data_IF_999379587440
#
_entry.id   IF_999379587440
#
_cell.length_a   1.000
_cell.length_b   1.000
_cell.length_c   1.000
_cell.angle_alpha   90.00
_cell.angle_beta   90.00
_cell.angle_gamma   90.00
#
_symmetry.space_group_name_H-M   'P 1'
#
loop_
_entity.id
_entity.type
_entity.pdbx_description
1 polymer ?
#
# COMPACT_ATOMS: atom_id res chain seq x y z
N UNK A 1 18.34 7.37 -17.20
CA UNK A 1 17.22 7.68 -17.76
C UNK A 1 16.05 8.52 -17.88
N UNK A 2 15.77 9.23 -19.21
CA UNK A 2 15.19 10.37 -19.46
C UNK A 2 13.69 10.12 -19.16
N UNK A 3 12.70 11.28 -18.52
CA UNK A 3 11.51 11.30 -18.29
C UNK A 3 10.60 10.84 -19.35
N UNK A 4 9.99 10.32 -19.50
CA UNK A 4 8.58 9.73 -20.12
C UNK A 4 8.70 10.53 -21.63
N UNK A 5 8.45 10.22 -22.57
CA UNK A 5 8.45 11.13 -23.53
C UNK A 5 6.99 11.84 -23.91
N UNK A 6 5.67 11.12 -23.10
CA UNK A 6 4.21 11.24 -23.24
C UNK A 6 4.19 12.47 -22.01
N UNK A 7 4.74 12.18 -21.20
CA UNK A 7 5.09 13.01 -19.67
C UNK A 7 5.97 14.22 -19.73
N UNK A 8 6.32 14.51 -20.36
CA UNK A 8 7.57 15.56 -20.95
C UNK A 8 6.02 16.54 -22.22
N UNK A 9 5.88 15.65 -22.90
CA UNK A 9 4.99 16.31 -24.04
C UNK A 9 3.77 16.91 -23.42
N UNK A 10 3.13 16.35 -22.41
CA UNK A 10 2.03 16.94 -21.57
C UNK A 10 2.74 18.25 -20.93
N UNK A 11 3.66 17.97 -20.37
CA UNK A 11 4.41 18.82 -18.95
C UNK A 11 4.59 20.67 -19.94
N UNK A 12 5.00 19.83 -21.13
CA UNK A 12 5.18 21.49 -21.76
C UNK A 12 4.25 22.04 -22.65
N UNK A 13 3.45 21.17 -22.68
CA UNK A 13 1.82 21.63 -23.22
C UNK A 13 0.67 22.74 -22.33
N UNK A 14 1.03 21.89 -20.60
CA UNK A 14 0.83 22.87 -19.30
C UNK A 14 1.41 24.30 -19.84
N UNK A 15 2.70 24.06 -19.48
CA UNK A 15 3.80 25.25 -19.45
C UNK A 15 3.21 26.15 -20.73
N UNK A 16 3.21 25.80 -21.92
CA UNK A 16 2.48 26.47 -22.90
C UNK A 16 1.30 27.02 -22.90
N UNK A 17 0.24 26.46 -22.13
CA UNK A 17 -1.70 26.55 -22.03
C UNK A 17 -1.43 27.68 -20.47
N UNK A 18 -0.29 27.88 -19.80
CA UNK A 18 -0.90 28.43 -18.33
C UNK A 18 0.29 30.28 -18.46
N UNK A 19 -0.90 31.16 -18.48
CA UNK A 19 -0.07 31.99 -18.09
C UNK A 19 0.75 32.34 -16.73
N UNK A 20 0.16 31.19 -15.59
CA UNK A 20 0.95 31.12 -14.45
C UNK A 20 1.62 30.16 -14.34
N UNK A 21 3.07 30.43 -13.26
CA UNK A 21 3.82 29.12 -13.25
C UNK A 21 2.83 28.14 -12.68
N UNK A 22 3.54 26.83 -13.54
CA UNK A 22 2.85 25.20 -13.93
C UNK A 22 2.63 24.94 -13.00
N UNK A 23 3.62 25.22 -11.71
CA UNK A 23 4.27 24.54 -10.41
C UNK A 23 5.54 23.77 -10.58
N UNK A 24 5.61 23.37 -9.31
CA UNK A 24 6.99 22.83 -8.72
C UNK A 24 7.50 21.03 -9.89
N UNK A 25 6.34 20.86 -10.01
CA UNK A 25 5.95 19.44 -10.87
C UNK A 25 7.11 19.06 -12.09
N UNK A 26 6.13 20.41 -12.83
CA UNK A 26 6.08 20.43 -13.99
C UNK A 26 7.34 20.90 -14.32
N UNK A 27 7.50 22.28 -13.54
CA UNK A 27 8.56 22.82 -13.60
C UNK A 27 10.36 21.79 -13.33
N UNK A 28 10.18 20.63 -12.34
CA UNK A 28 10.87 20.19 -12.35
C UNK A 28 11.22 18.98 -13.57
N UNK A 29 10.23 18.53 -14.03
CA UNK A 29 9.79 17.38 -15.01
C UNK A 29 10.85 18.13 -16.19
N UNK A 30 10.51 19.50 -16.79
CA UNK A 30 10.85 19.91 -17.65
C UNK A 30 12.52 20.16 -17.68
N UNK A 31 13.04 20.66 -16.62
CA UNK A 31 14.18 20.67 -16.05
C UNK A 31 15.22 19.27 -16.37
N UNK A 32 14.38 18.54 -15.92
CA UNK A 32 15.13 16.49 -15.93
C UNK A 32 14.76 16.53 -17.64
N UNK A 33 14.24 16.93 -18.37
CA UNK A 33 14.01 16.59 -19.72
C UNK A 33 15.34 17.42 -20.61
N UNK A 34 16.02 17.63 -19.88
CA UNK A 34 17.63 17.97 -20.68
C UNK A 34 18.56 17.06 -19.51
N UNK A 35 18.40 17.13 -18.44
CA UNK A 35 19.17 16.35 -17.87
C UNK A 35 18.95 14.87 -17.93
N UNK A 36 20.02 14.40 -18.22
CA UNK A 36 20.12 12.43 -18.66
C UNK A 36 20.39 12.32 -16.88
N UNK A 37 19.70 11.64 -16.35
CA UNK A 37 19.70 11.01 -15.31
C UNK A 37 20.48 9.75 -15.27
N UNK A 38 21.78 10.01 -15.30
CA UNK A 38 23.01 9.23 -14.68
C UNK A 38 23.01 8.85 -13.34
N UNK A 39 22.68 7.38 -12.97
CA UNK A 39 22.91 6.89 -11.94
C UNK A 39 24.12 7.48 -11.04
N UNK A 40 24.68 7.67 -10.42
CA UNK A 40 25.65 8.20 -9.10
C UNK A 40 26.87 6.67 -10.30
N UNK A 41 27.73 6.62 -10.19
CA UNK A 41 28.70 5.24 -10.94
C UNK A 41 28.51 4.44 -9.35
N UNK A 42 28.45 4.91 -8.66
CA UNK A 42 28.69 3.83 -7.12
C UNK A 42 26.87 3.21 -6.98
N UNK A 43 26.19 3.41 -7.67
CA UNK A 43 25.15 3.43 -7.28
C UNK A 43 24.83 1.81 -8.77
N UNK A 44 25.33 2.06 -9.96
CA UNK A 44 25.62 1.36 -11.08
C UNK A 44 26.31 0.20 -10.75
N UNK A 45 27.90 0.58 -9.89
CA UNK A 45 28.63 -0.37 -9.40
C UNK A 45 27.97 -1.48 -8.50
N UNK A 46 26.88 -0.60 -7.20
CA UNK A 46 26.10 -1.32 -6.24
C UNK A 46 24.61 -2.55 -7.29
N UNK A 47 24.58 -1.87 -8.60
CA UNK A 47 23.19 -2.72 -9.51
C UNK A 47 24.52 -3.56 -9.71
N UNK A 48 25.73 -3.57 -10.39
CA UNK A 48 25.76 -4.47 -10.79
C UNK A 48 26.54 -5.96 -9.65
N UNK A 49 27.15 -5.45 -8.87
CA UNK A 49 27.17 -6.33 -7.31
C UNK A 49 26.15 -6.95 -7.39
N UNK A 50 24.93 -6.58 -6.98
CA UNK A 50 23.60 -6.94 -6.55
C UNK A 50 23.64 -8.21 -7.89
N UNK A 51 23.26 -7.80 -9.08
CA UNK A 51 23.35 -8.70 -10.39
C UNK A 51 24.25 -10.19 -10.58
N UNK A 52 25.75 -10.07 -9.73
CA UNK A 52 26.31 -10.91 -9.56
C UNK A 52 26.63 -11.94 -8.33
N UNK A 53 25.66 -11.31 -7.05
CA UNK A 53 26.19 -11.80 -5.65
C UNK A 53 24.65 -12.07 -5.31
N UNK A 54 24.00 -11.48 -5.82
CA UNK A 54 21.83 -11.64 -5.71
C UNK A 54 21.85 -11.17 -3.96
N UNK A 55 21.06 -11.49 -3.34
CA UNK A 55 20.88 -10.69 -1.72
C UNK A 55 22.08 -11.03 -0.88
N UNK A 56 22.94 -11.88 -0.96
CA UNK A 56 24.22 -11.97 -0.20
C UNK A 56 24.85 -10.66 0.32
N UNK A 57 24.92 -10.06 -0.96
CA UNK A 57 25.57 -8.67 -1.33
C UNK A 57 24.85 -7.20 -0.45
N UNK A 58 23.48 -7.76 -0.10
CA UNK A 58 22.97 -6.48 0.60
C UNK A 58 21.98 -6.86 2.11
N UNK A 59 22.38 -8.24 2.67
CA UNK A 59 22.20 -8.40 3.60
C UNK A 59 22.96 -9.71 4.17
N UNK A 60 24.33 -10.12 4.26
CA UNK A 60 25.14 -10.75 4.24
C UNK A 60 25.29 -12.48 4.65
N UNK A 61 24.98 -13.29 4.65
CA UNK A 61 25.28 -14.66 5.67
C UNK A 61 25.18 -14.99 6.60
N UNK A 62 24.96 -16.04 6.83
CA UNK A 62 25.04 -16.26 8.69
C UNK A 62 26.28 -16.53 9.03
N UNK A 63 27.71 -16.34 8.40
CA UNK A 63 29.09 -15.59 8.56
C UNK A 63 29.59 -14.52 8.62
N UNK A 64 29.33 -13.77 7.96
CA UNK A 64 29.38 -12.51 7.29
C UNK A 64 28.09 -11.74 6.91
N UNK A 65 28.89 -10.35 7.14
CA UNK A 65 28.43 -9.35 6.57
C UNK A 65 28.59 -8.94 5.66
N UNK A 66 27.88 -8.27 4.51
CA UNK A 66 28.15 -7.83 3.55
C UNK A 66 28.88 -6.69 3.54
N UNK A 67 29.21 -6.09 2.70
CA UNK A 67 30.29 -4.49 2.42
C UNK A 67 29.14 -3.73 2.64
N UNK A 68 27.81 -4.04 2.16
CA UNK A 68 26.93 -2.76 1.95
C UNK A 68 26.31 -2.40 3.68
N UNK A 69 26.04 -3.77 4.27
CA UNK A 69 25.48 -3.69 5.46
C UNK A 69 26.65 -2.91 5.90
N UNK A 70 27.77 -3.19 5.58
CA UNK A 70 28.81 -2.45 7.13
C UNK A 70 28.69 -0.90 7.13
N UNK A 71 29.08 -0.56 5.55
CA UNK A 71 28.64 0.89 5.10
C UNK A 71 27.24 1.51 5.31
N UNK A 72 26.55 1.05 5.87
CA UNK A 72 24.57 1.33 5.97
C UNK A 72 24.98 1.31 7.68
N UNK A 73 25.16 0.71 8.50
CA UNK A 73 25.45 0.52 9.60
C UNK A 73 26.88 1.50 10.14
N UNK A 74 27.46 1.60 9.68
CA UNK A 74 28.23 2.87 9.45
C UNK A 74 27.81 4.18 9.26
N UNK A 75 27.10 4.45 8.49
CA UNK A 75 26.00 5.76 8.40
C UNK A 75 24.92 5.52 9.53
N UNK A 76 24.00 4.77 9.56
CA UNK A 76 23.31 5.05 10.65
C UNK A 76 23.53 5.42 11.77
N UNK A 77 24.92 4.71 12.28
CA UNK A 77 25.40 5.34 13.74
C UNK A 77 25.78 6.54 14.06
N UNK A 78 26.46 6.76 12.27
CA UNK A 78 26.98 8.53 12.39
C UNK A 78 25.95 9.31 12.47
N UNK A 79 24.61 9.22 12.20
CA UNK A 79 23.50 9.52 12.24
C UNK A 79 22.73 9.49 14.37
N UNK A 80 23.43 8.87 14.71
CA UNK A 80 22.75 8.53 16.12
C UNK A 80 21.68 7.82 16.22
N UNK A 81 21.98 6.57 15.19
CA UNK A 81 20.86 5.60 15.23
C UNK A 81 21.48 4.05 15.89
N UNK A 82 20.74 2.77 16.95
CA UNK A 82 21.57 2.39 16.79
C UNK A 82 21.29 1.36 16.34
N UNK A 83 21.33 1.03 15.20
CA UNK A 83 21.53 -0.21 14.03
C UNK A 83 22.18 -1.17 14.86
N UNK A 84 22.42 -2.39 14.40
CA UNK A 84 23.39 -3.39 14.84
C UNK A 84 23.48 -4.57 13.85
N UNK A 85 24.51 -5.32 13.46
CA UNK A 85 24.90 -6.13 12.48
C UNK A 85 23.54 -7.72 12.32
N UNK A 86 22.97 -7.55 14.06
CA UNK A 86 22.06 -8.33 14.00
C UNK A 86 20.81 -7.49 13.32
N UNK A 87 20.67 -6.58 13.42
CA UNK A 87 19.30 -5.86 12.21
C UNK A 87 19.42 -6.49 11.25
N UNK A 88 20.43 -6.49 10.40
CA UNK A 88 20.36 -6.83 9.05
C UNK A 88 20.39 -8.00 8.61
N UNK A 89 21.04 -8.84 9.63
CA UNK A 89 20.62 -10.29 9.47
C UNK A 89 19.57 -11.20 9.75
N UNK A 90 19.19 -10.46 11.03
CA UNK A 90 17.65 -10.92 11.14
C UNK A 90 16.87 -10.31 10.51
N UNK A 91 16.83 -9.13 9.16
CA UNK A 91 15.85 -9.08 8.43
C UNK A 91 15.04 -9.80 7.28
N UNK A 92 13.71 -10.26 7.67
CA UNK A 92 13.12 -11.47 6.71
C UNK A 92 12.29 -10.62 5.96
N UNK A 93 11.46 -11.02 5.19
CA UNK A 93 10.32 -10.51 4.43
C UNK A 93 9.45 -12.03 4.69
N UNK A 94 8.17 -11.27 5.37
CA UNK A 94 7.15 -12.44 5.42
C UNK A 94 5.70 -11.91 4.43
N UNK A 95 5.31 -13.01 3.56
CA UNK A 95 4.54 -13.12 2.45
C UNK A 95 3.26 -12.65 3.89
N UNK A 96 2.27 -11.69 3.31
CA UNK A 96 0.79 -11.70 4.23
C UNK A 96 -0.04 -12.38 3.42
N UNK A 97 -1.09 -12.73 4.39
CA UNK A 97 -1.98 -13.40 3.69
C UNK A 97 -3.15 -12.06 3.56
N UNK A 98 -3.69 -12.01 1.64
CA UNK A 98 -4.36 -11.01 1.47
C UNK A 98 -5.72 -10.93 2.36
N UNK A 99 -6.00 -9.79 2.33
CA UNK A 99 -7.60 -9.74 2.88
C UNK A 99 -8.27 -9.94 1.65
N UNK A 100 -9.59 -10.30 2.00
CA UNK A 100 -10.72 -10.25 0.80
C UNK A 100 -12.12 -9.57 0.95
N UNK A 101 -12.76 -9.03 0.07
CA UNK A 101 -14.06 -8.63 0.39
C UNK A 101 -14.71 -8.99 -1.35
N UNK A 102 -16.27 -9.13 -0.70
CA UNK A 102 -16.78 -9.03 -2.11
C UNK A 102 -17.37 -7.93 -2.48
N UNK A 103 -17.70 -6.98 -3.73
CA UNK A 103 -17.89 -5.79 -4.18
C UNK A 103 -18.33 -5.95 -5.19
N UNK A 104 -19.45 -5.56 -5.72
CA UNK A 104 -20.27 -5.68 -7.00
C UNK A 104 -20.11 -7.26 -8.11
N UNK A 105 -19.92 -8.07 -6.85
CA UNK A 105 -19.69 -9.66 -7.73
C UNK A 105 -18.32 -9.54 -8.13
N UNK A 106 -17.37 -8.86 -7.50
CA UNK A 106 -16.07 -9.00 -7.81
C UNK A 106 -15.58 -9.54 -6.20
N UNK A 107 -14.35 -10.43 -6.20
CA UNK A 107 -13.44 -10.47 -5.18
C UNK A 107 -12.51 -9.54 -4.84
N UNK A 108 -12.28 -8.18 -4.35
CA UNK A 108 -10.95 -7.51 -4.07
C UNK A 108 -10.38 -8.24 -2.63
N UNK A 109 -8.83 -8.25 -3.37
CA UNK A 109 -8.14 -8.79 -2.61
C UNK A 109 -7.46 -7.06 -2.07
N UNK A 110 -6.44 -7.43 -0.88
CA UNK A 110 -5.52 -6.17 -0.49
C UNK A 110 -4.91 -6.55 0.71
N UNK A 111 -3.87 -5.92 0.58
CA UNK A 111 -2.77 -5.88 2.02
C UNK A 111 -3.55 -5.52 3.26
N UNK A 112 -3.33 -7.12 4.58
CA UNK A 112 -3.57 -6.56 5.66
C UNK A 112 -2.43 -5.40 6.51
N UNK A 113 -2.77 -5.58 8.00
CA UNK A 113 -1.64 -5.21 8.84
C UNK A 113 -0.17 -5.56 8.74
N UNK A 114 0.73 -4.49 8.40
CA UNK A 114 0.73 -3.16 9.37
C UNK A 114 0.30 -2.08 7.96
N UNK A 115 0.00 -2.47 7.01
CA UNK A 115 -0.49 -1.58 6.14
C UNK A 115 -1.93 -1.18 6.44
N UNK A 116 -2.19 -0.33 6.12
CA UNK A 116 -3.91 0.23 6.62
C UNK A 116 -4.77 0.67 5.80
N UNK A 117 -4.34 0.74 4.47
CA UNK A 117 -4.44 0.71 3.57
C UNK A 117 -5.99 -0.25 3.08
N UNK A 118 -5.28 -1.33 2.85
CA UNK A 118 -6.02 -2.77 2.62
C UNK A 118 -7.50 -2.63 3.65
N UNK A 119 -7.59 -2.65 4.87
CA UNK A 119 -8.49 -2.79 5.76
C UNK A 119 -8.92 -1.41 5.27
N UNK A 120 -9.18 -0.64 5.58
CA UNK A 120 -9.57 0.86 5.09
C UNK A 120 -10.13 0.70 3.81
N UNK A 121 -9.97 0.06 2.61
CA UNK A 121 -10.92 0.11 1.33
C UNK A 121 -11.89 -0.81 1.48
N UNK A 122 -10.83 -2.56 1.89
CA UNK A 122 -11.98 -3.52 2.22
C UNK A 122 -13.28 -3.24 3.03
N UNK A 123 -12.78 -2.36 3.89
CA UNK A 123 -14.43 -2.12 4.90
C UNK A 123 -14.94 -0.58 4.42
N UNK A 124 -14.25 0.20 3.70
CA UNK A 124 -15.00 1.69 2.94
C UNK A 124 -16.37 0.49 1.33
N UNK A 125 -15.53 0.07 0.73
CA UNK A 125 -16.34 -0.50 -0.37
C UNK A 125 -17.11 -1.56 -0.14
N UNK A 126 -16.63 -2.73 1.16
CA UNK A 126 -17.88 -3.26 1.47
C UNK A 126 -19.23 -3.05 2.15
N UNK A 127 -18.83 -1.85 3.25
CA UNK A 127 -20.18 -1.40 3.34
C UNK A 127 -20.59 -0.41 2.37
N UNK A 128 -20.40 -0.02 1.70
CA UNK A 128 -20.82 0.92 0.76
C UNK A 128 -21.57 -0.51 -0.20
N UNK A 129 -21.06 -1.46 -0.52
CA UNK A 129 -21.92 -2.82 -1.66
C UNK A 129 -22.97 -2.89 -0.68
N UNK A 130 -23.00 -3.35 0.91
CA UNK A 130 -24.25 -3.73 1.46
C UNK A 130 -25.32 -2.96 1.64
N UNK A 131 -24.44 -1.67 1.81
CA UNK A 131 -26.23 -0.90 1.91
C UNK A 131 -26.56 -0.30 0.59
N UNK A 132 -25.79 -0.27 -0.62
CA UNK A 132 -26.36 -0.44 -1.90
C UNK A 132 -27.35 -1.25 -2.46
N UNK A 133 -27.23 -2.30 -1.76
CA UNK A 133 -28.24 -3.65 -1.52
C UNK A 133 -29.25 -3.37 -0.89
N UNK A 134 -28.87 -2.27 0.25
CA UNK A 134 -30.06 -2.04 1.13
C UNK A 134 -30.98 -1.16 1.02
N UNK A 135 -30.04 0.34 0.26
CA UNK A 135 -30.77 0.92 -0.28
C UNK A 135 -30.27 1.41 -1.88
N UNK A 136 -30.50 0.65 -2.86
CA UNK A 136 -29.98 1.04 -4.03
C UNK A 136 -29.72 2.74 -4.84
N UNK A 137 -28.93 3.19 -5.22
CA UNK A 137 -28.47 4.35 -5.92
C UNK A 137 -28.86 3.99 -7.09
N UNK A 138 -29.56 5.36 -7.58
CA UNK A 138 -30.04 5.41 -9.06
C UNK A 138 -28.91 5.34 -9.96
N UNK A 139 -28.21 4.28 -10.87
CA UNK A 139 -27.37 4.51 -11.75
C UNK A 139 -27.37 5.08 -12.72
N UNK A 140 -28.59 5.09 -13.17
CA UNK A 140 -29.35 5.94 -14.03
C UNK A 140 -28.99 7.66 -14.03
N UNK A 141 -29.43 7.77 -12.49
CA UNK A 141 -29.38 9.18 -12.38
C UNK A 141 -27.80 10.03 -12.09
N UNK A 142 -26.84 8.76 -11.57
CA UNK A 142 -25.35 9.13 -11.30
C UNK A 142 -24.60 9.17 -12.63
N UNK A 143 -25.37 7.93 -13.63
CA UNK A 143 -24.42 8.71 -15.09
C UNK A 143 -24.42 9.82 -15.46
N UNK A 144 -25.93 10.52 -15.02
CA UNK A 144 -26.25 12.12 -15.41
C UNK A 144 -25.79 12.99 -14.46
N UNK A 145 -24.83 12.62 -13.68
CA UNK A 145 -24.66 13.57 -12.81
C UNK A 145 -25.98 14.46 -12.36
N UNK A 146 -27.13 13.77 -11.65
CA UNK A 146 -27.85 14.06 -11.34
C UNK A 146 -27.34 14.37 -9.63
N UNK A 147 -27.73 16.30 -8.91
CA UNK A 147 -27.03 16.37 -8.08
C UNK A 147 -27.45 15.37 -6.59
N UNK A 148 -28.90 15.00 -6.72
CA UNK A 148 -29.26 14.63 -5.21
C UNK A 148 -28.91 13.07 -5.27
N UNK A 149 -29.09 12.50 -6.17
CA UNK A 149 -27.99 11.15 -6.59
C UNK A 149 -26.52 11.08 -6.00
N UNK A 150 -25.75 12.19 -6.87
CA UNK A 150 -24.06 12.74 -6.57
C UNK A 150 -24.33 13.10 -4.91
N UNK A 151 -25.27 13.44 -4.50
CA UNK A 151 -24.86 13.84 -2.90
C UNK A 151 -25.38 12.69 -2.31
N UNK A 152 -26.15 12.19 -2.01
CA UNK A 152 -26.21 10.90 -1.27
C UNK A 152 -25.29 9.73 -1.44
N UNK A 153 -24.41 9.62 -2.72
CA UNK A 153 -23.26 8.94 -2.80
C UNK A 153 -22.12 9.33 -2.18
N UNK A 154 -21.75 11.01 -2.60
CA UNK A 154 -21.00 11.46 -1.42
C UNK A 154 -20.99 11.58 0.27
N UNK A 155 -22.28 11.62 0.43
CA UNK A 155 -22.42 11.73 1.65
C UNK A 155 -22.04 10.18 2.20
N UNK A 156 -22.80 9.38 1.65
CA UNK A 156 -22.26 7.52 1.91
C UNK A 156 -20.70 7.48 2.22
N UNK A 157 -20.16 7.81 0.77
CA UNK A 157 -18.59 7.77 1.31
C UNK A 157 -17.61 8.65 2.01
N UNK A 158 -18.35 9.77 2.71
CA UNK A 158 -17.81 10.63 3.83
C UNK A 158 -18.02 9.29 5.18
N UNK A 159 -19.42 9.26 5.48
CA UNK A 159 -19.50 8.70 6.40
C UNK A 159 -19.27 7.19 6.69
N UNK A 160 -18.78 6.11 5.72
CA UNK A 160 -18.95 5.10 5.58
C UNK A 160 -16.90 5.39 5.58
N UNK A 161 -16.50 6.29 4.90
CA UNK A 161 -14.68 6.79 5.37
C UNK A 161 -14.69 6.89 6.96
N UNK A 162 -15.66 7.31 7.39
CA UNK A 162 -14.97 7.88 9.10
C UNK A 162 -14.89 6.60 9.63
N UNK A 163 -16.18 5.36 9.12
CA UNK A 163 -16.23 4.23 10.01
C UNK A 163 -14.79 3.53 9.54
N UNK A 164 -14.37 3.52 8.42
CA UNK A 164 -13.25 2.81 8.20
C UNK A 164 -11.80 3.46 8.34
N UNK A 165 -11.69 4.68 8.56
CA UNK A 165 -10.75 5.33 9.14
C UNK A 165 -10.66 5.36 10.43
N UNK A 166 -11.50 4.97 11.65
CA UNK A 166 -11.72 4.38 12.91
C UNK A 166 -11.07 3.13 13.11
N UNK A 167 -11.46 1.72 12.18
CA UNK A 167 -11.02 0.67 12.46
C UNK A 167 -9.19 0.81 11.90
N UNK A 168 -9.44 1.38 11.03
CA UNK A 168 -7.50 1.52 10.41
C UNK A 168 -6.73 2.26 11.17
N UNK A 169 -7.02 3.55 12.01
CA UNK A 169 -6.48 3.87 13.06
C UNK A 169 -5.83 3.36 14.37
N UNK A 170 -6.64 2.20 14.50
CA UNK A 170 -6.61 0.65 15.74
C UNK A 170 -5.08 -0.01 14.94
N UNK A 171 -4.59 0.44 13.84
CA UNK A 171 -3.85 -1.03 13.07
C UNK A 171 -2.35 -0.86 13.54
N UNK A 172 -1.60 -1.59 13.46
CA UNK A 172 -0.01 -1.51 13.30
C UNK A 172 1.04 -2.77 13.64
N UNK A 173 1.94 -3.15 13.42
CA UNK A 173 2.59 -4.35 13.67
C UNK A 173 1.82 -5.83 13.81
N UNK A 174 1.15 -6.43 13.05
CA UNK A 174 0.30 -7.72 13.54
C UNK A 174 1.58 -8.40 14.74
N UNK A 175 2.60 -8.71 14.31
CA UNK A 175 3.84 -9.10 15.51
C UNK A 175 3.68 -7.90 16.81
N UNK A 176 3.37 -7.17 17.28
CA UNK A 176 3.07 -6.87 18.28
C UNK A 176 2.00 -7.06 19.30
N UNK A 177 2.33 -7.41 20.08
CA UNK A 177 1.80 -8.41 21.04
C UNK A 177 0.69 -7.40 21.23
N UNK A 178 1.03 -6.33 21.55
CA UNK A 178 0.13 -5.59 22.25
C UNK A 178 -1.33 -4.95 21.09
N UNK A 179 -1.00 -5.01 20.07
CA UNK A 179 -2.09 -5.02 18.94
C UNK A 179 -2.74 -5.96 18.37
N UNK A 180 -2.47 -7.43 18.44
CA UNK A 180 -2.73 -8.63 18.36
C UNK A 180 -4.39 -9.01 18.82
N UNK A 181 -4.91 -8.11 19.99
CA UNK A 181 -6.26 -8.52 20.72
C UNK A 181 -7.36 -7.52 19.67
N UNK A 182 -6.72 -6.13 19.10
CA UNK A 182 -7.57 -5.41 18.65
C UNK A 182 -7.42 -6.31 17.16
N UNK A 183 -6.58 -6.63 16.32
CA UNK A 183 -6.65 -7.41 15.05
C UNK A 183 -7.75 -8.65 15.22
N UNK A 184 -7.74 -9.44 16.51
CA UNK A 184 -8.71 -10.51 16.25
C UNK A 184 -9.96 -9.77 16.31
N UNK A 185 -10.58 -8.59 16.87
CA UNK A 185 -11.75 -8.02 17.01
C UNK A 185 -12.03 -7.06 15.76
N UNK A 186 -11.19 -7.03 14.89
CA UNK A 186 -11.80 -6.25 13.84
C UNK A 186 -11.72 -7.45 12.34
N UNK A 187 -10.65 -8.76 12.61
CA UNK A 187 -10.91 -10.21 11.94
C UNK A 187 -12.58 -10.56 12.24
N UNK A 188 -12.56 -10.21 13.48
CA UNK A 188 -14.22 -11.20 13.52
C UNK A 188 -15.25 -10.12 13.11
N UNK A 189 -15.44 -8.92 13.24
CA UNK A 189 -15.77 -8.12 13.13
C UNK A 189 -16.60 -7.89 11.13
N UNK A 190 -15.35 -7.85 10.49
CA UNK A 190 -15.11 -8.08 9.52
C UNK A 190 -16.09 -9.43 8.92
N UNK A 191 -15.45 -10.60 9.54
CA UNK A 191 -15.98 -11.49 9.02
C UNK A 191 -17.04 -11.91 9.33
N UNK A 192 -17.60 -11.44 10.78
CA UNK A 192 -19.39 -11.74 11.27
C UNK A 192 -19.94 -10.92 10.67
N UNK A 193 -19.42 -9.65 9.36
CA UNK A 193 -20.49 -9.31 8.31
C UNK A 193 -20.44 -10.08 7.15
N UNK A 194 -19.66 -11.06 7.03
CA UNK A 194 -19.59 -11.82 5.81
C UNK A 194 -19.56 -13.23 6.28
N UNK A 195 -20.61 -13.68 6.65
CA UNK A 195 -20.88 -15.14 6.98
C UNK A 195 -20.83 -15.56 5.14
N UNK A 196 -19.60 -16.58 4.96
CA UNK A 196 -19.67 -17.63 4.06
C UNK A 196 -20.39 -18.59 4.66
N UNK A 197 -21.14 -18.72 3.60
CA UNK A 197 -21.85 -20.34 3.48
C UNK A 197 -21.31 -21.18 3.48
N UNK A 198 -21.00 -21.84 3.88
CA UNK A 198 -19.91 -23.35 3.43
C UNK A 198 -18.49 -23.84 3.99
N UNK A 199 -18.66 -23.51 5.27
CA UNK A 199 -17.39 -24.27 6.36
C UNK A 199 -17.71 -24.93 7.23
N UNK A 200 -18.83 -25.13 7.22
CA UNK A 200 -19.33 -25.91 8.63
C UNK A 200 -19.18 -27.09 8.72
N UNK A 201 -18.52 -28.11 7.28
CA UNK A 201 -18.84 -29.36 7.10
C UNK A 201 -17.14 -29.66 7.15
N UNK A 202 -16.11 -29.02 7.41
CA UNK A 202 -14.61 -29.49 7.28
C UNK A 202 -13.93 -29.85 8.78
N UNK A 203 -15.05 -29.60 9.57
CA UNK A 203 -14.11 -29.48 11.36
C UNK A 203 -14.57 -30.96 11.75
N UNK A 204 -15.24 -32.07 11.28
CA UNK A 204 -15.23 -33.08 12.38
C UNK A 204 -14.47 -34.30 12.02
N UNK A 205 -13.89 -34.01 11.08
CA UNK A 205 -12.54 -35.59 11.40
C UNK A 205 -11.27 -34.63 11.22
N UNK A 206 -11.04 -34.99 12.37
CA UNK A 206 -9.67 -34.98 13.05
C UNK A 206 -9.56 -34.66 14.82
N UNK A 207 -10.11 -35.35 15.16
CA UNK A 207 -9.82 -36.00 16.56
C UNK A 207 -9.69 -37.41 16.39
N UNK A 208 -8.33 -37.67 16.62
CA UNK A 208 -6.96 -38.54 17.16
C UNK A 208 -5.82 -38.16 16.91
#
# INVERSE_FOLDING_TARGET
MKPDPALLNAAKRKKQMSSISPGPIVEGLLAASTATYLPPSDLNLTYQRLASAQTSYLLGDSSSMAWLDDDLLKFMKSRGQNWTAGDMLNYTVREPRALQVGFAGLTIESFPAPASGGPFLLSLLGNLDFLNTMKPLNFHALLRNDPEETAILLHRLIELSKFAEQGAAGLGDASDPSLQSLLYSLETLIGSAFHQPGKDELQKDLLF
#
